data_IF_713547216453
#
_entry.id   IF_713547216453
#
_cell.length_a   1.000
_cell.length_b   1.000
_cell.length_c   1.000
_cell.angle_alpha   90.00
_cell.angle_beta   90.00
_cell.angle_gamma   90.00
#
_symmetry.space_group_name_H-M   'P 1'
#
loop_
_entity.id
_entity.type
_entity.pdbx_description
1 polymer ?
#
# COMPACT_ATOMS: atom_id res chain seq x y z
N UNK A 1 5.65 -1.68 23.46
CA UNK A 1 3.90 -1.48 24.39
C UNK A 1 3.26 -2.01 23.55
N UNK A 2 2.24 -2.29 24.44
CA UNK A 2 0.94 -3.47 23.79
C UNK A 2 -0.10 -2.78 22.62
N UNK A 3 -0.13 -3.26 21.81
CA UNK A 3 -1.30 -2.39 20.65
C UNK A 3 -2.87 -1.75 20.96
N UNK A 4 -3.03 -0.88 21.22
CA UNK A 4 -3.95 -0.25 22.51
C UNK A 4 -5.43 -0.91 22.24
N UNK A 5 -5.94 -1.18 23.05
CA UNK A 5 -7.48 -2.04 22.88
C UNK A 5 -8.83 -1.42 22.17
N UNK A 6 -8.13 -0.14 21.59
CA UNK A 6 -9.31 0.47 21.08
C UNK A 6 -8.78 0.16 19.44
N UNK A 7 -7.77 -0.12 19.30
CA UNK A 7 -7.39 -0.46 17.70
C UNK A 7 -7.62 -1.72 17.73
N UNK A 8 -7.37 -2.75 18.28
CA UNK A 8 -7.60 -4.48 18.69
C UNK A 8 -9.07 -4.25 18.38
N UNK A 9 -9.91 -3.40 18.90
CA UNK A 9 -11.22 -3.55 19.08
C UNK A 9 -11.91 -3.16 17.40
N UNK A 10 -11.00 -1.94 17.09
CA UNK A 10 -12.15 -1.48 15.48
C UNK A 10 -11.65 -2.63 14.62
N UNK A 11 -10.00 -3.39 14.42
CA UNK A 11 -9.91 -4.31 14.18
C UNK A 11 -10.55 -5.41 13.47
N UNK A 12 -11.32 -5.81 15.06
CA UNK A 12 -12.29 -7.08 15.03
C UNK A 12 -13.51 -6.62 14.47
N UNK A 13 -13.83 -5.45 14.77
CA UNK A 13 -15.25 -5.08 13.94
C UNK A 13 -15.00 -4.81 12.73
N UNK A 14 -13.76 -4.40 12.25
CA UNK A 14 -14.15 -3.91 11.09
C UNK A 14 -13.87 -5.28 10.13
N UNK A 15 -13.20 -6.62 10.53
CA UNK A 15 -12.81 -8.04 9.78
C UNK A 15 -14.58 -8.55 10.31
N UNK A 16 -15.33 -8.22 11.01
CA UNK A 16 -16.73 -8.92 11.22
C UNK A 16 -17.40 -8.32 9.88
N UNK A 17 -17.35 -7.43 9.74
CA UNK A 17 -18.37 -6.67 8.83
C UNK A 17 -17.95 -6.59 7.07
N UNK A 18 -16.22 -7.03 7.43
CA UNK A 18 -16.04 -7.47 6.17
C UNK A 18 -16.46 -9.13 5.83
N UNK A 19 -16.48 -9.82 6.93
CA UNK A 19 -16.70 -11.56 6.64
C UNK A 19 -18.23 -11.14 6.72
N UNK A 20 -19.05 -10.70 7.10
CA UNK A 20 -20.59 -10.05 6.54
C UNK A 20 -20.72 -10.36 5.51
N UNK A 21 -19.96 -9.01 4.73
CA UNK A 21 -20.25 -8.98 3.13
C UNK A 21 -19.82 -10.05 2.39
N UNK A 22 -18.64 -10.63 3.06
CA UNK A 22 -18.66 -11.98 1.82
C UNK A 22 -19.19 -13.07 1.93
N UNK A 23 -19.88 -12.53 3.21
CA UNK A 23 -20.91 -13.91 3.05
C UNK A 23 -22.40 -13.68 2.30
N UNK A 24 -22.74 -12.48 2.82
CA UNK A 24 -23.95 -11.68 1.45
C UNK A 24 -23.59 -12.05 -0.01
N UNK A 25 -22.23 -12.18 -0.30
CA UNK A 25 -21.39 -11.78 -1.65
C UNK A 25 -21.40 -13.29 -1.98
N UNK A 26 -21.08 -14.15 -1.62
CA UNK A 26 -21.32 -15.43 -2.13
C UNK A 26 -22.25 -15.95 -2.30
N UNK A 27 -23.34 -16.00 -0.92
CA UNK A 27 -24.70 -16.18 -1.41
C UNK A 27 -25.64 -15.92 -2.30
N UNK A 28 -25.36 -14.17 -2.85
CA UNK A 28 -26.02 -13.54 -3.94
C UNK A 28 -25.44 -14.37 -5.03
N UNK A 29 -23.96 -14.61 -5.35
CA UNK A 29 -23.33 -15.10 -6.53
C UNK A 29 -23.50 -17.10 -6.46
N UNK A 30 -23.47 -17.35 -5.54
CA UNK A 30 -24.40 -19.07 -5.46
C UNK A 30 -25.43 -19.17 -6.42
N UNK A 31 -26.53 -18.23 -6.44
CA UNK A 31 -27.89 -18.52 -7.23
C UNK A 31 -27.72 -17.61 -8.69
N UNK A 32 -26.29 -17.38 -9.29
CA UNK A 32 -25.87 -17.09 -10.41
C UNK A 32 -26.44 -18.23 -11.56
N UNK A 33 -27.25 -18.45 -12.40
CA UNK A 33 -27.21 -19.39 -13.83
C UNK A 33 -25.66 -19.09 -14.34
N UNK A 34 -25.28 -20.73 -14.78
CA UNK A 34 -24.45 -20.72 -15.80
C UNK A 34 -24.42 -20.31 -17.23
N UNK A 35 -25.85 -20.52 -17.81
CA UNK A 35 -25.98 -20.01 -19.25
C UNK A 35 -26.83 -18.73 -19.40
N UNK A 36 -26.36 -17.83 -18.34
CA UNK A 36 -27.23 -16.22 -18.00
C UNK A 36 -26.56 -15.48 -17.32
N UNK A 37 -25.41 -15.81 -16.93
CA UNK A 37 -24.01 -15.46 -16.37
C UNK A 37 -24.85 -13.60 -16.00
N UNK A 38 -24.88 -12.64 -16.87
CA UNK A 38 -24.72 -11.78 -17.14
C UNK A 38 -26.28 -11.26 -16.25
N UNK A 39 -27.59 -11.70 -17.03
CA UNK A 39 -28.48 -11.51 -16.77
C UNK A 39 -29.09 -12.13 -15.51
N UNK A 40 -28.60 -12.86 -14.77
CA UNK A 40 -28.88 -13.65 -14.08
C UNK A 40 -28.36 -12.65 -12.82
N UNK A 41 -27.01 -12.39 -12.70
CA UNK A 41 -26.23 -11.73 -11.88
C UNK A 41 -27.00 -10.25 -12.10
N UNK A 42 -27.10 -9.59 -12.47
CA UNK A 42 -28.36 -8.43 -12.89
C UNK A 42 -29.70 -8.21 -12.21
N UNK A 43 -30.41 -9.66 -11.55
CA UNK A 43 -31.54 -9.60 -11.31
C UNK A 43 -30.83 -10.02 -9.98
N UNK A 44 -30.01 -10.82 -9.34
CA UNK A 44 -30.08 -11.31 -8.12
C UNK A 44 -29.15 -9.56 -7.87
N UNK A 45 -28.82 -9.00 -7.75
CA UNK A 45 -27.74 -7.94 -7.27
C UNK A 45 -28.91 -6.50 -7.09
N UNK A 46 -30.01 -6.56 -7.49
CA UNK A 46 -31.43 -5.42 -7.75
C UNK A 46 -32.07 -6.57 -6.20
N UNK A 47 -32.06 -8.10 -6.26
CA UNK A 47 -33.18 -8.80 -5.76
C UNK A 47 -32.93 -9.03 -4.14
N UNK A 48 -31.38 -8.98 -4.18
CA UNK A 48 -30.70 -9.81 -3.09
C UNK A 48 -30.50 -8.93 -2.11
N UNK A 49 -30.67 -7.74 -1.64
CA UNK A 49 -29.85 -6.94 -0.96
C UNK A 49 -28.50 -6.32 -0.62
N UNK A 50 -27.70 -7.52 -1.63
CA UNK A 50 -26.32 -6.93 -1.59
C UNK A 50 -25.60 -6.33 -1.34
N UNK A 51 -25.73 -5.02 -2.11
CA UNK A 51 -26.03 -3.27 -2.37
C UNK A 51 -26.24 -2.44 -1.22
N UNK A 52 -27.06 -2.93 -0.62
CA UNK A 52 -27.89 -2.65 0.74
C UNK A 52 -26.98 -3.11 1.73
N UNK A 53 -26.69 -4.76 1.99
CA UNK A 53 -25.79 -5.04 3.12
C UNK A 53 -24.30 -4.61 3.22
N UNK A 54 -23.86 -4.40 1.31
CA UNK A 54 -22.16 -4.02 1.49
C UNK A 54 -22.37 -2.37 1.63
N UNK A 55 -23.28 -1.48 1.51
CA UNK A 55 -23.11 -0.17 1.76
C UNK A 55 -23.76 0.19 3.69
N UNK A 56 -24.52 -0.99 3.92
CA UNK A 56 -24.58 -0.95 5.76
C UNK A 56 -23.24 -0.96 6.53
N UNK A 57 -22.00 -2.21 5.61
CA UNK A 57 -21.02 -2.63 6.07
C UNK A 57 -19.98 -1.38 6.35
N UNK A 58 -19.94 -0.77 4.77
CA UNK A 58 -19.34 0.47 4.95
C UNK A 58 -19.78 1.64 5.82
N UNK A 59 -20.89 1.70 6.12
CA UNK A 59 -21.44 2.81 6.97
C UNK A 59 -20.64 2.38 8.52
N UNK A 60 -20.92 1.33 8.65
CA UNK A 60 -20.80 0.83 10.32
C UNK A 60 -19.06 0.87 10.09
N UNK A 61 -18.76 0.56 9.22
CA UNK A 61 -16.81 0.51 9.73
C UNK A 61 -16.36 1.87 9.34
N UNK A 62 -17.07 2.95 8.31
CA UNK A 62 -16.67 4.24 8.50
C UNK A 62 -16.56 4.78 9.72
N UNK A 63 -18.23 4.92 10.53
CA UNK A 63 -18.25 4.83 12.15
C UNK A 63 -17.58 5.12 12.81
N UNK A 64 -17.28 3.43 12.81
CA UNK A 64 -16.31 2.70 14.09
C UNK A 64 -14.19 3.50 13.95
N UNK A 65 -14.23 3.84 12.17
CA UNK A 65 -13.08 3.44 11.54
C UNK A 65 -13.11 5.43 11.98
N UNK A 66 -13.67 6.11 11.91
CA UNK A 66 -13.77 7.27 12.84
C UNK A 66 -13.85 8.41 14.01
N UNK A 67 -13.65 7.36 14.94
CA UNK A 67 -14.23 7.32 16.29
C UNK A 67 -12.69 6.50 16.85
N UNK A 68 -12.28 5.87 16.76
CA UNK A 68 -11.07 4.95 17.66
C UNK A 68 -9.75 5.31 18.17
N UNK A 69 -9.50 6.35 16.96
CA UNK A 69 -8.55 6.97 17.25
C UNK A 69 -8.24 8.50 18.34
N UNK A 70 -9.92 8.38 18.51
CA UNK A 70 -9.66 8.99 19.85
C UNK A 70 -9.40 8.27 21.20
N UNK A 71 -9.68 7.32 20.87
CA UNK A 71 -9.53 6.11 22.18
C UNK A 71 -8.73 5.45 22.30
N UNK A 72 -7.61 5.80 20.86
CA UNK A 72 -6.06 4.97 21.14
C UNK A 72 -5.50 6.35 21.40
N UNK A 73 -5.56 7.31 21.18
CA UNK A 73 -4.70 8.46 21.71
C UNK A 73 -4.90 8.52 23.07
N UNK A 74 -5.96 8.73 23.23
CA UNK A 74 -6.40 8.56 24.91
C UNK A 74 -5.55 7.22 25.68
N UNK A 75 -6.10 6.06 25.68
CA UNK A 75 -5.09 5.39 26.22
C UNK A 75 -3.79 5.22 26.37
N UNK A 76 -3.10 6.16 25.37
CA UNK A 76 -1.48 6.67 25.55
C UNK A 76 -1.32 7.34 26.30
N UNK A 77 -2.20 8.20 26.53
CA UNK A 77 -2.20 9.58 27.04
C UNK A 77 -1.63 11.19 26.45
N UNK A 78 -2.37 10.94 24.75
CA UNK A 78 -1.79 11.19 23.85
C UNK A 78 -2.91 12.33 23.01
N UNK A 79 -4.24 12.34 23.81
CA UNK A 79 -5.01 13.06 23.36
C UNK A 79 -4.84 14.15 22.56
N UNK A 80 -5.52 14.22 21.62
CA UNK A 80 -5.48 15.56 20.85
C UNK A 80 -6.95 15.54 20.25
N UNK A 81 -7.49 17.01 20.59
CA UNK A 81 -8.82 17.46 19.92
C UNK A 81 -8.95 17.39 18.66
N UNK A 82 -10.17 17.10 17.89
CA UNK A 82 -10.33 17.21 16.27
C UNK A 82 -10.72 18.50 15.69
N UNK A 83 -10.15 19.55 15.00
CA UNK A 83 -10.89 20.62 14.15
C UNK A 83 -11.99 20.54 13.85
N UNK A 84 -12.76 19.32 13.14
CA UNK A 84 -13.63 18.99 12.65
C UNK A 84 -14.26 17.29 12.57
N UNK A 85 -15.58 16.94 12.27
CA UNK A 85 -16.40 15.48 12.76
C UNK A 85 -16.05 15.24 11.52
N UNK A 86 -15.72 13.50 11.18
CA UNK A 86 -15.42 13.28 10.09
C UNK A 86 -16.83 12.71 10.07
N UNK A 87 -18.26 13.04 8.54
CA UNK A 87 -19.14 12.48 8.15
C UNK A 87 -18.97 10.91 7.71
N UNK A 88 -19.37 10.01 8.54
CA UNK A 88 -18.87 8.46 8.27
C UNK A 88 -20.26 8.59 7.05
N UNK A 89 -21.15 8.66 6.77
CA UNK A 89 -22.32 8.55 5.90
C UNK A 89 -21.40 9.06 4.11
N UNK A 90 -20.39 9.82 4.30
CA UNK A 90 -19.85 10.72 3.14
C UNK A 90 -18.60 8.89 2.67
N UNK A 91 -18.63 7.88 3.76
CA UNK A 91 -18.12 6.64 2.66
C UNK A 91 -18.53 5.57 2.38
N UNK A 92 -20.25 5.69 2.43
CA UNK A 92 -20.77 4.53 2.17
C UNK A 92 -21.36 4.62 1.11
N UNK A 93 -21.99 3.63 -0.08
CA UNK A 93 -22.45 3.68 -1.31
C UNK A 93 -21.88 3.83 -2.62
N UNK A 94 -20.41 3.93 -2.14
CA UNK A 94 -19.38 3.90 -3.47
C UNK A 94 -18.18 3.17 -3.14
N UNK A 95 -17.82 2.80 -4.26
CA UNK A 95 -16.36 2.25 -4.07
C UNK A 95 -15.45 3.46 -3.63
N UNK A 96 -13.86 3.01 -3.25
CA UNK A 96 -13.12 3.83 -2.85
C UNK A 96 -12.35 4.67 -4.34
N UNK A 97 -12.67 3.72 -5.55
CA UNK A 97 -12.03 4.19 -6.55
C UNK A 97 -13.39 5.05 -7.50
N UNK A 98 -14.31 5.59 -6.95
CA UNK A 98 -15.63 6.09 -7.59
C UNK A 98 -16.65 5.83 -8.05
N UNK A 99 -16.37 4.39 -8.20
CA UNK A 99 -18.16 3.63 -8.82
C UNK A 99 -18.73 3.27 -8.17
N UNK A 100 -19.77 2.91 -8.95
CA UNK A 100 -21.16 2.34 -7.73
C UNK A 100 -20.94 1.01 -7.15
N UNK A 101 -21.27 1.11 -5.90
CA UNK A 101 -21.04 -0.13 -5.51
C UNK A 101 -21.99 -1.50 -6.42
N UNK A 102 -23.03 -0.93 -7.17
CA UNK A 102 -23.56 -2.13 -8.25
C UNK A 102 -22.48 -2.26 -9.29
N UNK A 103 -22.05 -1.11 -9.87
CA UNK A 103 -21.38 -1.18 -11.27
C UNK A 103 -20.14 -2.09 -10.46
N UNK A 104 -19.30 -1.61 -9.50
CA UNK A 104 -18.09 -2.42 -8.36
C UNK A 104 -18.60 -3.97 -8.84
N UNK A 105 -19.86 -4.67 -7.63
CA UNK A 105 -20.20 -5.49 -7.79
C UNK A 105 -20.62 -6.45 -8.91
N UNK A 106 -21.54 -5.85 -9.92
CA UNK A 106 -21.43 -6.64 -11.33
C UNK A 106 -20.10 -7.05 -12.39
N UNK A 107 -18.61 -6.39 -12.04
CA UNK A 107 -17.88 -6.40 -12.71
C UNK A 107 -17.42 -7.71 -12.83
N UNK A 108 -17.57 -8.63 -11.36
CA UNK A 108 -17.49 -10.29 -11.35
C UNK A 108 -18.33 -10.76 -12.38
N UNK A 109 -19.38 -10.41 -13.52
CA UNK A 109 -19.91 -10.96 -14.56
C UNK A 109 -18.66 -10.51 -15.81
N UNK A 110 -18.55 -9.81 -15.89
CA UNK A 110 -17.31 -9.47 -17.26
C UNK A 110 -16.34 -10.77 -16.84
N UNK A 111 -15.52 -10.70 -15.61
CA UNK A 111 -14.37 -11.12 -15.06
C UNK A 111 -14.55 -12.58 -15.51
N UNK A 112 -15.57 -13.46 -14.77
CA UNK A 112 -15.79 -14.55 -15.29
C UNK A 112 -16.17 -15.54 -16.52
N UNK A 113 -16.69 -14.22 -17.54
CA UNK A 113 -17.07 -14.80 -19.05
C UNK A 113 -15.74 -14.57 -19.31
N UNK A 114 -14.95 -13.73 -19.07
CA UNK A 114 -13.36 -13.75 -19.35
C UNK A 114 -12.41 -14.86 -19.13
N UNK A 115 -13.09 -15.38 -18.45
CA UNK A 115 -12.31 -16.81 -17.48
C UNK A 115 -12.55 -17.76 -18.69
N UNK A 116 -13.76 -17.82 -18.76
CA UNK A 116 -14.22 -18.60 -19.42
C UNK A 116 -14.22 -18.76 -21.45
N UNK A 117 -14.23 -17.69 -21.82
CA UNK A 117 -13.59 -17.55 -22.68
C UNK A 117 -12.03 -17.46 -23.15
N UNK A 118 -11.51 -17.79 -21.95
CA UNK A 118 -10.29 -18.28 -21.77
C UNK A 118 -9.99 -19.51 -21.75
N UNK A 119 -11.07 -20.52 -21.77
CA UNK A 119 -10.77 -21.64 -21.74
C UNK A 119 -10.94 -22.54 -20.40
N UNK A 120 -11.09 -21.67 -19.34
CA UNK A 120 -11.17 -22.18 -17.90
C UNK A 120 -12.61 -22.82 -17.98
N UNK A 121 -12.60 -23.95 -17.87
CA UNK A 121 -14.17 -24.75 -16.99
C UNK A 121 -14.82 -23.73 -16.61
N UNK A 122 -16.48 -23.90 -17.08
CA UNK A 122 -17.01 -23.22 -16.35
C UNK A 122 -17.65 -23.34 -14.88
N UNK A 123 -17.80 -24.19 -14.27
CA UNK A 123 -17.90 -24.66 -12.76
C UNK A 123 -16.31 -24.32 -12.01
N UNK A 124 -15.35 -24.09 -12.46
CA UNK A 124 -14.24 -23.49 -12.35
C UNK A 124 -14.04 -21.73 -12.15
N UNK A 125 -14.39 -21.75 -13.29
CA UNK A 125 -14.59 -19.99 -13.80
C UNK A 125 -15.60 -19.26 -12.89
N UNK A 126 -16.36 -20.34 -12.20
CA UNK A 126 -18.18 -19.82 -11.36
C UNK A 126 -17.03 -20.19 -9.87
N UNK A 127 -16.66 -20.52 -9.92
CA UNK A 127 -15.53 -20.82 -8.09
C UNK A 127 -14.87 -19.41 -8.16
N UNK A 128 -14.02 -18.98 -8.82
CA UNK A 128 -13.51 -17.61 -9.08
C UNK A 128 -14.48 -16.72 -9.15
N UNK A 129 -15.44 -16.48 -9.39
CA UNK A 129 -16.37 -15.61 -9.58
C UNK A 129 -16.15 -15.10 -7.86
N UNK A 130 -17.33 -16.54 -7.20
CA UNK A 130 -17.30 -16.27 -5.93
C UNK A 130 -16.10 -16.20 -5.32
N UNK A 131 -15.27 -16.28 -5.31
CA UNK A 131 -13.79 -15.63 -4.38
C UNK A 131 -13.57 -14.17 -5.06
N UNK A 132 -13.78 -13.32 -6.18
CA UNK A 132 -13.91 -11.99 -6.70
C UNK A 132 -14.68 -11.44 -6.26
N UNK A 133 -16.17 -11.67 -6.33
CA UNK A 133 -17.20 -11.31 -5.72
C UNK A 133 -16.82 -10.50 -3.62
N UNK A 134 -16.67 -11.36 -3.45
CA UNK A 134 -16.31 -11.91 -1.64
C UNK A 134 -14.84 -10.99 -1.52
N UNK A 135 -13.90 -11.08 -2.55
CA UNK A 135 -12.95 -10.42 -2.33
C UNK A 135 -13.17 -8.70 -2.68
N UNK A 136 -14.31 -8.18 -3.26
CA UNK A 136 -14.48 -6.97 -3.97
C UNK A 136 -15.54 -6.35 -2.37
N UNK A 137 -16.52 -7.27 -2.28
CA UNK A 137 -16.89 -6.63 -0.74
C UNK A 137 -16.36 -6.58 -0.04
N UNK A 138 -15.32 -7.40 0.32
CA UNK A 138 -14.61 -7.68 1.97
C UNK A 138 -13.44 -5.88 1.75
N UNK A 139 -12.99 -5.85 0.53
CA UNK A 139 -12.64 -4.81 0.44
C UNK A 139 -12.89 -3.50 0.51
N UNK A 140 -14.20 -3.05 -0.49
CA UNK A 140 -14.78 -1.81 -0.17
C UNK A 140 -14.89 -1.79 1.06
N UNK A 141 -16.01 -2.41 2.14
CA UNK A 141 -16.18 -2.34 3.46
C UNK A 141 -14.78 -1.68 4.24
N UNK A 142 -13.80 -2.02 4.08
CA UNK A 142 -12.79 -2.19 4.74
C UNK A 142 -11.86 -0.87 4.46
N UNK A 143 -11.95 -0.33 2.76
CA UNK A 143 -11.74 1.02 2.45
C UNK A 143 -12.45 2.19 2.88
N UNK A 144 -13.61 2.22 3.50
CA UNK A 144 -14.70 2.74 4.39
C UNK A 144 -14.31 3.37 5.51
N UNK A 145 -13.92 1.91 6.44
CA UNK A 145 -13.55 2.40 7.59
C UNK A 145 -11.96 2.95 8.15
N UNK A 146 -10.81 2.77 7.05
CA UNK A 146 -9.91 3.64 6.54
C UNK A 146 -9.81 4.55 5.88
N UNK A 147 -10.93 4.87 5.42
CA UNK A 147 -11.00 6.35 4.83
C UNK A 147 -11.81 7.39 6.11
N UNK A 148 -12.60 7.07 6.48
CA UNK A 148 -12.82 7.85 7.72
C UNK A 148 -11.78 7.95 8.81
N UNK A 149 -10.98 6.97 9.09
CA UNK A 149 -10.14 6.91 9.87
C UNK A 149 -8.76 8.06 9.60
N UNK A 150 -8.63 7.89 8.15
CA UNK A 150 -7.43 8.72 7.59
C UNK A 150 -8.22 10.08 7.93
N UNK A 151 -9.61 10.49 7.85
CA UNK A 151 -9.87 12.11 7.65
C UNK A 151 -10.14 12.39 9.22
N UNK A 152 -10.27 11.28 9.94
CA UNK A 152 -10.18 12.02 11.88
C UNK A 152 -8.76 12.24 11.87
N UNK A 153 -7.70 11.34 11.54
CA UNK A 153 -6.21 11.59 11.59
C UNK A 153 -6.30 13.16 10.93
N UNK A 154 -6.13 13.36 9.83
CA UNK A 154 -6.10 14.43 9.32
C UNK A 154 -6.75 15.79 9.75
N UNK A 155 -7.92 15.97 10.88
CA UNK A 155 -8.68 16.48 11.49
C UNK A 155 -8.09 17.21 12.82
N UNK A 156 -6.95 16.31 13.30
CA UNK A 156 -6.12 16.31 14.41
C UNK A 156 -4.62 17.16 14.07
N UNK A 157 -4.33 18.07 14.55
CA UNK A 157 -3.14 18.64 14.44
C UNK A 157 -1.93 17.61 15.44
N UNK A 158 -0.83 17.47 14.38
CA UNK A 158 0.18 16.93 14.79
C UNK A 158 0.40 15.43 15.16
N UNK A 159 -1.33 14.83 15.07
CA UNK A 159 -1.39 13.46 14.75
C UNK A 159 -1.15 12.60 13.49
N UNK A 160 -0.69 11.77 13.44
CA UNK A 160 -0.57 10.67 12.52
C UNK A 160 -0.42 9.02 12.67
N UNK A 161 -0.08 7.99 12.02
CA UNK A 161 -0.26 6.73 12.05
C UNK A 161 1.05 6.11 11.95
N UNK A 162 1.07 5.35 13.34
CA UNK A 162 2.26 4.02 13.14
C UNK A 162 1.70 3.21 12.51
N UNK A 163 1.99 2.22 11.55
CA UNK A 163 2.00 0.84 11.06
C UNK A 163 1.98 0.35 12.12
N UNK A 164 1.06 -1.00 12.51
CA UNK A 164 1.48 -2.10 13.32
C UNK A 164 0.99 -3.58 12.43
N UNK A 165 1.78 -4.34 12.50
CA UNK A 165 2.00 -5.59 12.12
C UNK A 165 0.67 -6.23 12.97
N UNK A 166 0.01 -7.00 11.96
CA UNK A 166 -0.80 -7.92 12.73
C UNK A 166 -0.28 -9.35 12.39
N UNK A 167 0.06 -10.30 12.93
CA UNK A 167 1.16 -11.49 12.61
C UNK A 167 -0.26 -12.29 12.64
N UNK A 168 0.42 -13.14 11.14
CA UNK A 168 1.42 -13.46 10.39
C UNK A 168 1.19 -12.23 9.07
N UNK A 169 2.26 -11.25 9.21
CA UNK A 169 2.25 -10.27 7.73
C UNK A 169 3.00 -10.31 6.85
N UNK A 170 2.80 -9.50 5.47
CA UNK A 170 3.24 -10.39 4.23
C UNK A 170 4.27 -9.00 4.74
N UNK A 171 5.94 -10.10 3.38
CA UNK A 171 7.22 -9.34 3.82
C UNK A 171 7.30 -7.89 3.04
N UNK A 172 6.01 -7.22 2.59
CA UNK A 172 5.63 -6.20 2.07
C UNK A 172 4.96 -5.37 3.17
N UNK A 173 4.60 -5.67 4.07
CA UNK A 173 3.91 -5.17 5.52
C UNK A 173 4.88 -4.82 6.60
N UNK A 174 5.79 -6.20 6.79
CA UNK A 174 7.09 -5.89 7.73
C UNK A 174 7.25 -4.97 7.33
N UNK A 175 8.30 -4.41 6.15
CA UNK A 175 9.02 -3.06 6.08
C UNK A 175 8.62 -1.74 6.11
N UNK A 176 7.28 -2.04 6.52
CA UNK A 176 6.13 -0.59 6.64
C UNK A 176 5.65 -0.74 8.02
N UNK A 177 6.23 -1.32 8.92
CA UNK A 177 5.85 -1.87 10.52
C UNK A 177 6.88 -0.91 11.38
N UNK A 178 6.19 -0.23 12.27
CA UNK A 178 6.85 0.91 13.07
C UNK A 178 6.97 2.30 12.34
N UNK A 179 6.74 2.30 11.10
CA UNK A 179 6.92 3.34 10.25
C UNK A 179 5.65 4.68 10.71
N UNK A 180 6.08 6.00 11.25
CA UNK A 180 4.94 6.53 11.22
C UNK A 180 4.34 7.64 9.99
N UNK A 181 3.16 8.01 9.48
CA UNK A 181 2.78 8.55 8.33
C UNK A 181 1.96 9.69 9.03
N UNK A 182 2.17 10.76 8.85
CA UNK A 182 1.60 11.81 8.62
C UNK A 182 0.39 11.57 8.25
N UNK A 183 -0.58 12.06 8.15
CA UNK A 183 -1.69 12.45 7.05
C UNK A 183 -1.96 11.31 5.67
N UNK A 184 -1.65 9.80 5.82
CA UNK A 184 -2.04 9.21 5.08
C UNK A 184 -0.82 9.12 3.52
N UNK A 185 0.30 9.57 4.09
CA UNK A 185 1.07 9.24 2.64
C UNK A 185 0.67 8.06 2.52
N UNK A 186 0.04 7.86 0.89
CA UNK A 186 -0.99 6.76 0.39
C UNK A 186 -0.17 5.55 0.52
N UNK A 187 -0.39 4.74 0.92
CA UNK A 187 -0.03 3.36 1.65
C UNK A 187 -0.87 2.50 0.10
N UNK A 188 0.17 2.32 -0.68
CA UNK A 188 -0.36 1.08 -1.93
C UNK A 188 -0.81 -0.28 -1.26
N UNK A 189 -2.45 -0.25 -1.89
CA UNK A 189 -3.64 -1.34 -1.35
C UNK A 189 -2.87 -2.48 -1.72
N UNK A 190 -3.67 -3.63 -1.05
CA UNK A 190 -3.19 -5.06 -2.04
C UNK A 190 -4.28 -5.88 -1.36
N UNK A 191 -5.49 -7.02 -2.29
CA UNK A 191 -6.03 -7.53 -1.39
C UNK A 191 -5.41 -8.59 0.07
N UNK A 192 -6.14 -8.90 0.98
CA UNK A 192 -5.74 -9.19 2.40
C UNK A 192 -4.64 -8.30 2.96
N UNK A 193 -4.87 -7.08 2.77
CA UNK A 193 -3.53 -6.32 3.40
C UNK A 193 -4.43 -6.11 5.10
N UNK A 194 -3.85 -6.48 6.14
CA UNK A 194 -4.18 -7.15 7.44
C UNK A 194 -3.69 -5.95 8.89
N UNK A 195 -2.63 -5.14 8.29
CA UNK A 195 -1.64 -4.39 9.51
C UNK A 195 -2.80 -3.53 9.72
N UNK A 196 -2.89 -2.99 11.30
CA UNK A 196 -3.41 -2.06 11.74
C UNK A 196 -2.69 -0.84 12.25
N UNK A 197 -3.44 0.39 12.28
CA UNK A 197 -3.13 1.77 12.51
C UNK A 197 -3.04 2.26 13.75
N UNK A 198 -2.25 2.49 14.48
CA UNK A 198 -1.91 2.89 15.48
C UNK A 198 -1.72 4.54 15.50
N UNK A 199 -2.98 5.29 15.97
CA UNK A 199 -2.65 6.66 15.88
C UNK A 199 -2.07 7.13 17.55
N UNK A 200 -0.93 7.77 16.87
CA UNK A 200 0.00 8.87 17.42
C UNK A 200 -0.02 10.09 17.06
N UNK A 201 1.12 10.98 18.25
CA UNK A 201 1.80 12.45 17.90
C UNK A 201 2.86 12.39 17.19
N UNK A 202 3.39 13.38 16.64
CA UNK A 202 4.37 13.37 15.81
C UNK A 202 5.64 14.12 17.19
N UNK A 203 5.21 14.18 18.13
CA UNK A 203 6.16 14.49 19.13
C UNK A 203 5.95 13.39 20.03
N UNK A 204 5.40 12.59 20.13
CA UNK A 204 5.42 11.15 20.54
C UNK A 204 6.55 10.21 20.15
N UNK A 205 6.18 10.15 18.71
CA UNK A 205 7.25 9.64 17.99
C UNK A 205 8.30 10.16 17.55
N UNK A 206 8.87 11.37 17.95
CA UNK A 206 10.10 12.30 17.74
C UNK A 206 10.72 12.14 19.52
N UNK A 207 9.81 11.76 20.39
CA UNK A 207 10.58 12.02 21.73
C UNK A 207 11.01 10.46 22.01
N UNK A 208 10.19 9.77 21.40
CA UNK A 208 10.09 8.51 21.61
C UNK A 208 10.79 7.64 20.44
N UNK A 209 12.00 7.14 20.19
CA UNK A 209 12.88 6.22 19.74
C UNK A 209 12.54 5.21 20.89
N UNK A 210 11.68 4.96 21.76
CA UNK A 210 12.29 4.26 23.16
C UNK A 210 10.55 3.55 23.51
N UNK A 211 9.71 3.57 23.28
CA UNK A 211 8.47 3.00 24.04
C UNK A 211 7.56 2.03 23.54
N UNK A 212 8.37 1.69 22.38
CA UNK A 212 7.77 0.20 21.49
C UNK A 212 6.53 0.52 21.00
N UNK A 213 6.82 1.25 20.67
CA UNK A 213 5.74 2.37 19.03
C UNK A 213 6.32 1.44 17.74
N UNK A 214 7.90 1.16 17.77
CA UNK A 214 8.41 0.51 16.34
C UNK A 214 8.16 -0.54 16.79
N UNK A 215 7.89 -1.56 16.11
CA UNK A 215 7.75 -2.40 15.72
C UNK A 215 8.95 -3.06 14.78
N UNK A 216 9.95 -3.77 14.97
CA UNK A 216 11.46 -4.26 14.53
C UNK A 216 10.79 -5.17 13.75
N UNK A 217 11.25 -4.54 12.38
CA UNK A 217 10.97 -5.57 11.49
C UNK A 217 11.33 -7.13 11.52
N UNK A 218 13.12 -6.70 12.03
CA UNK A 218 13.68 -8.07 11.94
C UNK A 218 13.40 -8.95 13.25
N UNK A 219 12.76 -8.23 14.65
CA UNK A 219 11.94 -8.94 15.47
C UNK A 219 10.89 -9.77 14.74
N UNK A 220 9.99 -9.37 13.98
CA UNK A 220 8.96 -10.13 13.49
C UNK A 220 9.69 -11.21 12.44
N UNK A 221 10.64 -11.09 11.98
CA UNK A 221 11.63 -12.22 11.08
C UNK A 221 12.10 -13.14 11.94
N UNK A 222 12.54 -12.71 12.98
CA UNK A 222 13.04 -13.83 13.74
C UNK A 222 12.36 -14.67 15.22
N UNK A 223 11.26 -13.84 14.91
CA UNK A 223 9.93 -14.57 15.67
C UNK A 223 9.03 -15.11 14.76
N UNK A 224 9.46 -15.65 13.40
CA UNK A 224 8.93 -16.88 12.54
C UNK A 224 9.78 -17.69 12.30
N UNK A 225 9.06 -19.05 12.20
CA UNK A 225 9.48 -20.11 11.75
C UNK A 225 10.47 -20.49 10.48
N UNK A 226 11.13 -21.43 10.38
CA UNK A 226 12.54 -21.01 8.72
C UNK A 226 11.48 -21.02 7.83
N UNK A 227 10.63 -21.89 7.72
CA UNK A 227 9.49 -22.41 6.92
C UNK A 227 8.82 -21.16 6.38
N UNK A 228 8.15 -20.34 7.26
CA UNK A 228 7.55 -19.10 7.33
C UNK A 228 8.42 -17.64 6.75
N UNK A 229 9.73 -17.67 7.27
CA UNK A 229 10.72 -16.73 6.77
C UNK A 229 11.21 -17.47 5.14
N UNK A 230 10.80 -18.17 4.89
CA UNK A 230 11.35 -18.71 3.67
C UNK A 230 9.80 -18.61 2.76
N UNK A 231 8.72 -18.91 3.35
CA UNK A 231 7.70 -18.76 2.63
C UNK A 231 7.12 -17.29 2.30
N UNK A 232 7.11 -16.44 3.32
CA UNK A 232 7.53 -14.87 3.19
C UNK A 232 8.14 -14.33 2.14
N UNK A 233 9.47 -14.06 2.40
CA UNK A 233 10.37 -13.39 1.93
C UNK A 233 11.31 -14.66 0.77
N UNK A 234 10.88 -15.72 0.52
CA UNK A 234 11.94 -16.50 -0.31
C UNK A 234 12.87 -17.16 0.44
N UNK A 235 12.94 -18.74 0.26
CA UNK A 235 14.40 -19.17 0.49
C UNK A 235 15.63 -18.49 0.08
N UNK A 236 16.07 -18.09 -0.60
CA UNK A 236 17.02 -17.15 -1.13
C UNK A 236 16.79 -15.80 -0.32
N UNK A 237 15.86 -15.18 -0.41
CA UNK A 237 15.56 -13.93 0.48
C UNK A 237 15.92 -14.15 2.24
N UNK A 238 15.35 -14.50 2.66
CA UNK A 238 15.44 -15.40 4.42
C UNK A 238 17.00 -15.37 4.12
N UNK A 239 17.36 -16.41 3.61
CA UNK A 239 18.67 -16.97 3.59
C UNK A 239 19.81 -15.58 3.63
N UNK A 240 19.53 -14.71 2.61
CA UNK A 240 20.35 -13.69 2.44
C UNK A 240 19.95 -12.49 3.94
N UNK A 241 18.42 -12.54 4.27
CA UNK A 241 18.34 -11.78 5.68
C UNK A 241 19.00 -12.89 7.09
N UNK A 242 19.45 -13.51 6.84
CA UNK A 242 19.92 -14.35 8.15
C UNK A 242 21.38 -14.09 8.12
N UNK A 243 21.96 -13.77 6.89
CA UNK A 243 23.35 -13.41 6.52
C UNK A 243 23.73 -12.08 6.60
N UNK A 244 22.89 -11.46 7.25
CA UNK A 244 23.04 -10.06 7.66
C UNK A 244 22.54 -8.65 6.20
N UNK A 245 22.16 -9.29 5.56
CA UNK A 245 21.04 -8.47 4.37
C UNK A 245 20.32 -7.78 5.17
N UNK A 246 19.90 -6.47 4.61
CA UNK A 246 19.36 -5.68 4.79
C UNK A 246 17.66 -6.18 4.38
N UNK A 247 16.86 -6.40 5.32
CA UNK A 247 15.32 -6.63 4.77
C UNK A 247 14.26 -6.02 3.78
N UNK A 248 14.79 -4.26 4.10
CA UNK A 248 14.19 -3.79 2.85
C UNK A 248 15.21 -3.66 1.80
N UNK A 249 16.21 -3.83 1.83
CA UNK A 249 16.60 -3.96 0.54
C UNK A 249 16.22 -5.34 -0.20
N UNK A 250 16.21 -6.52 0.51
CA UNK A 250 15.64 -8.09 -0.17
C UNK A 250 14.22 -7.56 -0.50
N UNK A 251 13.37 -7.14 0.28
CA UNK A 251 12.29 -6.95 0.24
C UNK A 251 11.73 -5.83 -1.13
N UNK A 252 12.36 -5.01 -1.56
CA UNK A 252 12.12 -3.92 -2.08
C UNK A 252 13.06 -4.69 -3.70
N UNK A 253 13.77 -4.99 -3.84
CA UNK A 253 14.51 -5.36 -4.56
C UNK A 253 13.46 -6.51 -5.89
N UNK A 254 12.47 -6.93 -5.16
CA UNK A 254 11.30 -7.67 -5.58
C UNK A 254 10.26 -6.97 -6.37
N UNK A 255 10.18 -5.76 -5.88
CA UNK A 255 9.48 -4.53 -6.31
C UNK A 255 8.81 -4.32 -8.10
N UNK A 256 7.76 -4.98 -8.37
CA UNK A 256 7.90 -4.97 -9.78
C UNK A 256 8.30 -6.21 -10.80
N UNK A 257 8.49 -7.19 -9.73
CA UNK A 257 9.10 -8.65 -10.50
C UNK A 257 8.08 -9.69 -10.97
N UNK A 258 8.30 -10.59 -11.95
CA UNK A 258 7.49 -11.43 -11.53
C UNK A 258 8.29 -12.66 -10.54
N UNK A 259 7.46 -13.43 -10.23
CA UNK A 259 8.36 -14.81 -9.00
C UNK A 259 9.42 -15.21 -9.94
N UNK A 260 10.50 -15.47 -9.22
CA UNK A 260 11.72 -15.90 -9.75
C UNK A 260 12.54 -14.81 -10.69
N UNK A 261 12.83 -13.64 -10.67
CA UNK A 261 13.25 -12.75 -11.48
C UNK A 261 14.42 -12.69 -10.37
N UNK A 262 15.93 -12.40 -11.64
CA UNK A 262 17.27 -13.10 -11.11
C UNK A 262 17.87 -11.57 -10.85
N UNK A 263 17.43 -10.43 -11.78
CA UNK A 263 17.62 -8.72 -11.98
C UNK A 263 16.89 -7.97 -11.60
N UNK A 264 16.97 -6.92 -10.61
CA UNK A 264 16.85 -6.39 -9.90
C UNK A 264 17.05 -5.06 -10.55
N UNK A 265 15.42 -4.05 -10.88
CA UNK A 265 15.25 -2.46 -11.26
C UNK A 265 15.32 -1.74 -10.14
N UNK A 266 15.19 -2.11 -8.97
CA UNK A 266 14.43 -0.84 -8.06
C UNK A 266 15.87 -0.67 -7.43
N UNK A 267 16.29 0.77 -7.31
CA UNK A 267 17.19 1.30 -6.72
C UNK A 267 18.49 1.52 -7.89
N UNK A 268 18.10 1.31 -9.28
CA UNK A 268 19.02 1.21 -10.30
C UNK A 268 19.02 1.90 -11.24
N UNK A 269 18.76 3.42 -10.71
CA UNK A 269 18.09 4.71 -11.34
C UNK A 269 19.43 5.72 -11.23
N UNK A 270 19.25 6.65 -12.09
CA UNK A 270 20.63 7.87 -11.86
C UNK A 270 20.49 8.13 -10.11
N UNK A 271 19.18 8.30 -10.17
CA UNK A 271 18.61 8.71 -8.21
C UNK A 271 18.74 7.47 -7.26
N UNK A 272 18.69 6.07 -7.80
CA UNK A 272 18.81 5.24 -6.62
C UNK A 272 19.71 4.65 -6.12
N UNK A 273 19.94 3.98 -4.63
CA UNK A 273 20.70 3.94 -3.84
C UNK A 273 21.93 3.06 -4.84
N UNK A 274 21.47 2.09 -5.29
CA UNK A 274 22.68 1.49 -6.64
C UNK A 274 23.00 1.86 -7.78
N UNK A 275 22.67 3.23 -8.40
CA UNK A 275 23.07 4.24 -9.88
C UNK A 275 22.86 2.62 -10.76
N UNK A 276 23.51 3.03 -11.84
CA UNK A 276 23.19 2.82 -12.88
C UNK A 276 23.82 1.16 -13.18
N UNK A 277 24.39 0.44 -11.97
CA UNK A 277 24.52 -0.82 -12.41
C UNK A 277 23.78 -1.98 -12.60
N UNK A 278 23.78 -3.03 -12.81
CA UNK A 278 22.90 -4.37 -13.11
C UNK A 278 22.89 -4.79 -11.75
N UNK A 279 22.35 -4.92 -10.88
CA UNK A 279 21.78 -5.38 -9.34
C UNK A 279 21.30 -7.19 -9.52
N UNK A 280 21.62 -8.21 -9.06
CA UNK A 280 21.13 -9.49 -8.95
C UNK A 280 20.51 -9.39 -8.41
N UNK A 281 19.29 -10.17 -8.06
CA UNK A 281 18.40 -10.55 -7.23
C UNK A 281 19.21 -11.07 -5.46
N UNK A 282 18.59 -11.46 -4.43
CA UNK A 282 19.07 -12.91 -3.66
C UNK A 282 18.95 -14.35 -4.24
N UNK A 283 17.97 -14.14 -5.46
CA UNK A 283 17.40 -15.70 -5.69
C UNK A 283 18.83 -14.94 -7.27
N UNK A 284 18.81 -14.31 -7.77
CA UNK A 284 20.26 -14.76 -8.59
C UNK A 284 21.75 -14.79 -8.01
N UNK A 285 21.67 -14.29 -6.97
CA UNK A 285 23.21 -14.64 -6.27
C UNK A 285 23.12 -16.06 -6.04
N UNK A 286 22.05 -16.58 -5.08
CA UNK A 286 21.92 -17.96 -4.85
C UNK A 286 21.91 -18.80 -5.40
N UNK A 287 21.21 -18.29 -7.28
CA UNK A 287 21.48 -19.53 -8.11
C UNK A 287 23.03 -19.80 -8.45
N UNK A 288 23.73 -18.80 -8.29
CA UNK A 288 25.48 -18.95 -9.05
C UNK A 288 26.16 -20.27 -8.14
N UNK A 289 25.84 -20.82 -6.62
CA UNK A 289 25.81 -22.01 -5.97
C UNK A 289 27.69 -21.55 -5.39
N UNK A 290 28.10 -20.31 -5.57
CA UNK A 290 28.99 -19.96 -4.77
C UNK A 290 28.97 -20.57 -3.19
N UNK A 291 30.87 -20.11 -2.60
CA UNK A 291 30.97 -20.25 -1.35
C UNK A 291 30.35 -19.01 -0.29
N UNK A 292 30.20 -19.64 1.08
CA UNK A 292 29.35 -18.50 1.59
C UNK A 292 29.96 -17.51 1.42
N UNK A 293 31.52 -17.15 1.62
CA UNK A 293 32.26 -16.29 1.63
C UNK A 293 32.09 -15.40 -0.31
N UNK A 294 32.37 -15.72 -1.01
CA UNK A 294 31.58 -15.53 -2.35
C UNK A 294 30.26 -14.93 -2.52
N UNK A 295 29.21 -15.63 -1.81
CA UNK A 295 27.68 -15.31 -1.52
C UNK A 295 27.83 -13.94 -0.98
N UNK A 296 28.67 -13.44 0.00
CA UNK A 296 28.37 -12.83 1.13
C UNK A 296 28.99 -11.27 0.17
N UNK A 297 30.27 -11.86 -0.35
CA UNK A 297 30.97 -10.46 -1.41
C UNK A 297 29.93 -10.04 -2.46
N UNK A 298 29.10 -11.05 -3.12
CA UNK A 298 28.09 -10.58 -3.38
C UNK A 298 26.86 -9.81 -3.30
N UNK A 299 26.49 -10.55 -2.31
CA UNK A 299 25.44 -9.48 -1.44
C UNK A 299 25.61 -8.13 -0.83
N UNK A 300 26.93 -8.10 -0.61
CA UNK A 300 27.46 -6.49 -0.22
C UNK A 300 27.76 -5.78 -1.48
N UNK A 301 28.09 -6.32 -2.46
CA UNK A 301 28.44 -5.57 -3.97
C UNK A 301 27.37 -5.43 -4.69
N UNK A 302 26.16 -6.19 -4.38
CA UNK A 302 25.05 -5.77 -4.75
C UNK A 302 23.93 -4.71 -3.69
N UNK A 303 24.49 -4.34 -2.62
CA UNK A 303 23.63 -3.42 -2.10
C UNK A 303 23.07 -4.28 -1.28
N UNK A 304 22.32 -5.44 -0.81
CA UNK A 304 22.09 -6.00 0.12
C UNK A 304 22.26 -6.06 1.62
N UNK A 305 24.24 -6.32 2.03
CA UNK A 305 24.68 -6.38 3.11
C UNK A 305 25.20 -4.53 3.15
N UNK A 306 24.85 -3.54 3.91
CA UNK A 306 24.68 -2.55 4.03
C UNK A 306 25.61 -2.35 5.14
N UNK A 307 26.75 -0.89 5.07
CA UNK A 307 27.54 -0.60 6.23
C UNK A 307 26.87 -0.15 7.51
N UNK A 308 25.82 0.29 7.40
CA UNK A 308 24.94 0.21 8.57
C UNK A 308 23.96 -0.75 9.13
N UNK A 309 24.57 -2.33 8.72
CA UNK A 309 24.04 -3.31 8.94
C UNK A 309 22.32 -3.29 8.84
N UNK A 310 21.88 -4.18 9.66
CA UNK A 310 20.27 -4.64 9.86
C UNK A 310 19.58 -3.59 10.54
N UNK A 311 19.29 -2.17 10.29
CA UNK A 311 18.77 -1.07 10.83
C UNK A 311 17.20 -1.31 10.82
N UNK A 312 16.41 -1.47 12.38
CA UNK A 312 14.64 -1.34 11.73
C UNK A 312 14.22 -0.48 10.93
N UNK A 313 14.64 0.86 11.09
CA UNK A 313 14.07 1.75 10.22
C UNK A 313 15.10 2.12 9.27
N UNK A 314 16.14 1.32 8.15
CA UNK A 314 16.24 0.99 7.14
C UNK A 314 17.55 1.26 7.55
N UNK A 315 18.64 1.06 6.62
CA UNK A 315 20.10 1.80 6.90
C UNK A 315 20.77 2.63 5.58
N UNK A 316 19.66 2.94 4.79
CA UNK A 316 19.83 4.30 3.70
C UNK A 316 19.09 5.23 4.31
N UNK A 317 20.26 6.87 4.44
CA UNK A 317 19.96 7.48 4.95
C UNK A 317 19.15 8.17 4.02
N UNK A 318 17.49 8.94 4.41
CA UNK A 318 17.02 9.53 3.75
C UNK A 318 15.47 9.01 3.04
N UNK A 319 15.53 7.74 4.16
CA UNK A 319 14.32 7.18 3.80
C UNK A 319 13.25 8.10 4.51
N UNK A 320 13.23 8.37 5.61
CA UNK A 320 12.76 9.61 6.68
C UNK A 320 11.77 10.53 6.02
N UNK A 321 10.26 10.60 6.02
CA UNK A 321 9.49 11.40 5.46
C UNK A 321 10.48 12.84 5.15
N UNK A 322 10.69 13.19 4.06
CA UNK A 322 10.88 14.21 3.24
C UNK A 322 12.62 14.92 2.82
N UNK A 323 13.26 14.28 3.22
CA UNK A 323 14.82 14.79 3.72
C UNK A 323 15.15 13.89 2.38
N UNK A 324 15.63 12.69 2.22
CA UNK A 324 15.99 12.31 1.55
C UNK A 324 15.79 11.79 -0.10
N UNK A 325 14.70 11.27 0.10
CA UNK A 325 13.89 10.57 -1.55
C UNK A 325 13.96 12.37 -2.44
N UNK A 326 13.87 13.41 -1.71
CA UNK A 326 13.55 14.65 -3.24
C UNK A 326 14.32 15.63 -3.06
N UNK A 327 15.42 15.38 -1.91
CA UNK A 327 16.37 16.48 -1.66
C UNK A 327 17.94 16.04 -1.81
N UNK A 328 18.19 15.44 -2.96
CA UNK A 328 19.35 14.39 -2.89
C UNK A 328 19.96 14.07 -1.64
N UNK A 329 19.23 13.18 -0.57
CA UNK A 329 19.90 13.19 0.47
C UNK A 329 19.75 13.71 1.48
N UNK A 330 18.83 15.21 1.38
CA UNK A 330 18.31 15.86 2.47
C UNK A 330 19.25 17.16 2.38
N UNK A 331 20.12 17.44 1.16
CA UNK A 331 21.09 18.78 0.97
C UNK A 331 20.31 20.15 0.29
N UNK A 332 19.26 19.68 0.00
CA UNK A 332 18.14 20.77 -1.03
C UNK A 332 17.32 21.32 0.17
N UNK A 333 18.10 22.72 0.50
CA UNK A 333 17.47 23.09 1.56
C UNK A 333 16.23 23.58 1.61
N UNK A 334 15.89 24.14 0.39
CA UNK A 334 14.24 24.15 -0.20
C UNK A 334 13.25 23.21 0.29
N UNK A 335 13.33 21.62 0.38
CA UNK A 335 13.28 20.72 0.23
C UNK A 335 12.85 20.49 1.70
N UNK A 336 13.85 20.72 2.40
CA UNK A 336 13.97 20.73 3.77
C UNK A 336 13.03 21.50 4.47
N UNK A 337 13.15 22.63 4.07
CA UNK A 337 11.93 23.99 4.81
C UNK A 337 10.69 23.55 4.73
N UNK A 338 10.54 23.26 3.08
CA UNK A 338 9.13 23.49 2.95
C UNK A 338 8.42 22.22 3.55
N UNK A 339 8.93 21.21 4.12
CA UNK A 339 8.47 19.81 4.69
C UNK A 339 8.36 20.26 6.17
N UNK A 340 9.30 21.06 6.93
CA UNK A 340 9.16 21.66 8.12
C UNK A 340 8.23 22.62 8.36
N UNK A 341 8.12 23.20 7.19
CA UNK A 341 6.86 24.32 7.46
C UNK A 341 5.75 23.90 7.56
N UNK A 342 5.59 22.63 6.45
CA UNK A 342 4.32 21.86 6.88
C UNK A 342 4.17 20.94 7.99
N UNK A 343 5.15 20.75 9.10
CA UNK A 343 5.02 19.73 10.19
C UNK A 343 5.03 21.19 11.21
N UNK A 344 5.16 21.87 11.04
CA UNK A 344 4.70 23.06 11.66
C UNK A 344 3.69 24.22 12.16
N UNK A 345 2.87 23.95 10.41
CA UNK A 345 1.50 24.44 10.30
C UNK A 345 0.35 23.24 10.68
N UNK A 346 1.07 21.54 10.29
CA UNK A 346 0.02 21.04 10.03
C UNK A 346 -1.05 20.97 8.03
N UNK A 347 -0.12 22.29 7.43
CA UNK A 347 -0.70 22.16 6.61
C UNK A 347 -0.09 21.71 5.06
N UNK A 348 -0.38 20.93 4.36
CA UNK A 348 0.31 20.19 3.27
C UNK A 348 0.11 21.73 1.94
N UNK A 349 0.77 21.65 1.17
CA UNK A 349 1.09 22.32 -0.23
C UNK A 349 0.93 21.75 -1.28
N UNK A 350 -0.37 21.46 -1.85
CA UNK A 350 -0.75 20.23 -2.95
C UNK A 350 0.08 20.60 -4.14
N UNK A 351 0.41 22.28 -4.56
CA UNK A 351 1.44 22.37 -5.21
C UNK A 351 2.90 22.55 -5.33
N UNK A 352 3.00 21.98 -4.07
CA UNK A 352 4.67 21.92 -3.98
C UNK A 352 4.78 19.93 -3.69
N UNK A 353 5.63 19.77 -4.55
CA UNK A 353 6.25 18.05 -4.55
C UNK A 353 6.36 17.99 -3.83
N UNK A 354 7.37 18.83 -2.54
CA UNK A 354 7.98 17.88 -1.33
C UNK A 354 6.80 17.66 -0.23
N UNK A 355 5.83 18.41 -0.31
CA UNK A 355 5.22 17.96 0.47
C UNK A 355 3.45 17.38 0.01
N UNK A 356 3.42 16.75 -1.08
CA UNK A 356 2.56 15.84 -2.21
C UNK A 356 2.83 14.49 -1.50
N UNK A 357 1.66 13.90 -1.63
CA UNK A 357 1.11 12.35 -0.91
C UNK A 357 1.66 11.70 -2.55
N UNK A 358 1.96 10.70 -2.10
CA UNK A 358 2.49 9.63 -3.37
C UNK A 358 1.09 9.44 -4.25
N UNK A 359 -0.51 9.92 -4.16
CA UNK A 359 -1.13 9.69 -5.36
C UNK A 359 -0.54 10.82 -6.09
N UNK A 360 -1.00 12.28 -5.78
CA UNK A 360 -0.93 13.48 -6.40
C UNK A 360 0.61 13.76 -6.91
N UNK A 361 1.85 12.84 -6.31
CA UNK A 361 2.97 13.01 -6.90
C UNK A 361 2.87 11.87 -8.45
N UNK A 362 2.08 10.89 -8.35
CA UNK A 362 1.71 10.27 -9.59
C UNK A 362 1.15 10.90 -11.12
N UNK A 363 0.34 11.58 -9.88
CA UNK A 363 -1.08 12.50 -11.24
C UNK A 363 0.15 13.61 -11.49
N UNK A 364 0.78 14.70 -10.91
CA UNK A 364 1.95 15.71 -11.23
C UNK A 364 2.96 15.22 -11.97
N UNK A 365 3.49 13.97 -11.71
CA UNK A 365 4.67 13.66 -12.46
C UNK A 365 4.24 13.21 -13.76
N UNK A 366 2.60 12.86 -14.02
CA UNK A 366 2.45 12.02 -15.68
C UNK A 366 1.59 13.33 -16.25
N UNK A 367 1.25 14.95 -15.38
CA UNK A 367 1.30 15.70 -16.11
C UNK A 367 2.26 16.67 -16.64
N UNK A 368 3.38 16.37 -16.06
CA UNK A 368 4.37 16.92 -15.77
C UNK A 368 5.12 16.33 -17.45
N UNK A 369 5.27 14.86 -17.56
CA UNK A 369 5.27 14.43 -18.93
C UNK A 369 4.59 14.66 -20.02
N UNK A 370 3.52 14.95 -19.49
CA UNK A 370 2.41 15.29 -20.90
C UNK A 370 2.39 16.61 -20.99
N UNK A 371 2.64 17.37 -20.60
CA UNK A 371 3.62 19.03 -21.19
C UNK A 371 4.22 18.90 -21.78
N UNK A 372 5.18 18.22 -21.47
CA UNK A 372 6.32 18.25 -22.21
C UNK A 372 6.37 17.32 -23.57
N UNK A 373 5.31 15.79 -23.56
CA UNK A 373 4.81 15.39 -24.90
C UNK A 373 4.09 16.81 -25.96
N UNK A 374 3.23 17.95 -25.05
CA UNK A 374 2.23 18.94 -26.06
C UNK A 374 3.73 20.13 -26.35
N UNK A 375 4.66 20.20 -25.87
CA UNK A 375 5.53 21.36 -25.88
C UNK A 375 6.81 20.20 -27.30
N UNK A 376 6.76 19.09 -27.40
CA UNK A 376 7.08 18.70 -28.76
C UNK A 376 8.73 17.49 -28.19
N UNK A 377 8.46 17.76 -26.85
CA UNK A 377 9.39 17.59 -26.21
C UNK A 377 9.71 15.90 -25.67
N UNK A 378 10.46 14.89 -26.00
CA UNK A 378 10.59 13.97 -25.17
C UNK A 378 10.76 13.50 -23.74
N UNK A 379 9.83 13.17 -22.88
CA UNK A 379 9.63 13.09 -21.43
C UNK A 379 11.16 12.50 -20.82
N UNK A 380 11.36 11.18 -21.16
CA UNK A 380 12.18 10.27 -20.85
C UNK A 380 13.72 10.48 -21.13
N UNK A 381 14.19 11.40 -21.81
CA UNK A 381 15.56 11.74 -22.39
C UNK A 381 15.62 12.91 -23.24
N UNK A 382 16.29 14.17 -23.26
CA UNK A 382 16.57 14.87 -23.85
C UNK A 382 17.11 14.98 -25.09
N UNK A 383 18.20 13.61 -25.30
CA UNK A 383 18.45 13.76 -26.23
C UNK A 383 18.25 12.54 -27.24
N UNK A 384 16.94 12.29 -27.09
CA UNK A 384 15.75 11.18 -28.23
C UNK A 384 14.80 11.94 -28.39
N UNK A 385 14.45 12.31 -29.87
CA UNK A 385 13.19 12.93 -30.30
C UNK A 385 11.91 12.09 -29.48
N UNK A 386 10.89 13.07 -29.69
CA UNK A 386 9.27 12.60 -29.20
C UNK A 386 9.49 11.59 -30.65
N UNK A 387 8.67 10.72 -30.12
CA UNK A 387 8.09 9.35 -31.44
C UNK A 387 6.49 9.49 -30.54
N UNK A 388 5.77 9.12 -32.06
CA UNK A 388 3.88 8.79 -31.87
C UNK A 388 3.91 7.63 -31.00
N UNK A 389 4.60 6.84 -30.58
CA UNK A 389 4.06 5.70 -29.68
C UNK A 389 4.54 6.04 -28.18
N UNK A 390 5.68 7.25 -28.06
CA UNK A 390 6.19 7.68 -26.63
C UNK A 390 4.75 8.69 -26.05
N UNK A 391 4.53 9.84 -27.15
CA UNK A 391 3.22 10.40 -27.10
C UNK A 391 2.24 9.63 -26.62
N UNK A 392 1.40 8.62 -27.00
CA UNK A 392 0.45 7.72 -26.77
C UNK A 392 0.49 7.38 -26.03
N UNK A 393 1.45 6.73 -25.41
CA UNK A 393 1.60 5.91 -24.16
C UNK A 393 1.81 7.23 -23.26
N UNK A 394 2.11 8.24 -22.69
CA UNK A 394 2.32 9.58 -22.05
C UNK A 394 0.72 9.58 -21.71
N UNK A 395 0.31 9.93 -22.87
CA UNK A 395 -1.41 10.12 -22.51
C UNK A 395 -2.28 9.25 -21.86
N UNK A 396 -1.79 8.06 -22.61
CA UNK A 396 -2.37 6.91 -21.70
C UNK A 396 -2.33 6.72 -20.09
N UNK A 397 -1.28 7.17 -20.23
CA UNK A 397 -0.70 6.98 -18.76
C UNK A 397 -1.46 8.38 -17.88
N UNK A 398 -1.39 9.54 -18.53
CA UNK A 398 -2.06 10.77 -17.83
C UNK A 398 -3.45 10.68 -17.94
N UNK A 399 -4.28 9.70 -18.72
CA UNK A 399 -5.44 9.44 -18.44
C UNK A 399 -5.65 8.74 -17.27
N UNK A 400 -4.96 8.00 -17.38
CA UNK A 400 -5.30 6.97 -16.12
C UNK A 400 -5.16 7.32 -15.20
N UNK A 401 -3.78 8.12 -14.32
CA UNK A 401 -3.97 8.69 -13.29
C UNK A 401 -4.87 9.97 -13.27
N UNK A 402 -5.23 10.83 -14.04
CA UNK A 402 -6.32 11.87 -13.80
C UNK A 402 -7.50 11.01 -13.40
N UNK A 403 -7.93 10.16 -14.08
CA UNK A 403 -9.22 9.38 -14.17
C UNK A 403 -9.13 8.70 -12.50
N UNK A 404 -8.04 8.70 -11.49
CA UNK A 404 -8.22 8.19 -10.56
C UNK A 404 -7.73 9.03 -9.47
N UNK A 405 -7.49 9.99 -9.76
CA UNK A 405 -6.89 11.14 -8.70
C UNK A 405 -4.84 10.63 -8.46
N UNK A 406 -4.72 9.74 -9.27
CA UNK A 406 -2.97 9.25 -8.94
C UNK A 406 -3.29 7.91 -7.78
N UNK A 407 -4.62 7.56 -7.37
CA UNK A 407 -4.36 6.48 -6.33
C UNK A 407 -4.32 5.36 -7.81
N UNK A 408 -4.34 3.92 -6.93
CA UNK A 408 -3.62 2.48 -7.25
C UNK A 408 -4.74 1.69 -6.68
N UNK A 409 -5.56 1.69 -7.50
CA UNK A 409 -6.60 0.46 -6.73
C UNK A 409 -6.34 -1.06 -6.70
#
# INVERSE_FOLDING_TARGET
>A
MSVPVAVVSQYKASQRLQSQAALAARRAWGQVQQGSISESWEAILRASGLIAAVSAGQLANATAGASYSADALAQQGLYEPPEAFVNPAGFAGVAADGRTLEGLLYSTAPYVKSLIGGGLDVSTAMGAGAKHVQMLAKTTVADAGRGAAGVDIASRRGVGYVRMLNPPSCSRCSVLAGRFYRWNAGFRRHPGCDCVHVASTDKAVSAGESEGLIHDSYEHFRGLSEAEQDRLYTKAGAQAIRYGADLFQVVNSRRGMKPGGLVATEGTSRRGNFGRKGRLTPEGIYSQNLSRADTLKLLESNGYILPGGQDPLGSIIGQREGYGALGRGGTRVGARQAVLEARRTGERKPNDRYTMTEAERRLFDAQLRWDAVREGRNPYSSKKPLTPDIAARVEKDFRRWLATGGQIF
#
